data_IF_709183353290
#
_entry.id   IF_709183353290
#
_cell.length_a   1.000
_cell.length_b   1.000
_cell.length_c   1.000
_cell.angle_alpha   90.00
_cell.angle_beta   90.00
_cell.angle_gamma   90.00
#
_symmetry.space_group_name_H-M   'P 1'
#
loop_
_entity.id
_entity.type
_entity.pdbx_description
1 polymer ?
#
# COMPACT_ATOMS: atom_id res chain seq x y z
N UNK A 1 6.71 -0.17 -8.60
CA UNK A 1 7.40 0.09 -9.80
C UNK A 1 6.60 0.88 -11.07
N UNK A 2 7.34 1.87 -11.40
CA UNK A 2 7.11 3.02 -12.42
C UNK A 2 6.94 2.58 -13.99
N UNK A 3 5.87 2.62 -14.64
CA UNK A 3 6.37 2.67 -16.32
C UNK A 3 5.33 3.84 -17.06
N UNK A 4 5.51 3.92 -17.87
CA UNK A 4 4.80 5.15 -18.58
C UNK A 4 4.23 5.82 -17.61
N UNK A 5 4.78 6.83 -16.77
CA UNK A 5 4.28 7.66 -15.86
C UNK A 5 3.55 7.28 -14.65
N UNK A 6 2.83 5.89 -14.81
CA UNK A 6 2.13 4.77 -13.49
C UNK A 6 2.72 4.35 -12.55
N UNK A 7 3.01 4.73 -11.52
CA UNK A 7 3.24 4.11 -10.38
C UNK A 7 2.30 2.49 -9.94
N UNK A 8 2.50 1.59 -9.93
CA UNK A 8 1.62 0.26 -9.86
C UNK A 8 2.54 0.29 -8.16
N UNK A 9 1.89 0.14 -7.30
CA UNK A 9 2.44 0.31 -5.55
C UNK A 9 1.20 -1.36 -5.21
N UNK A 10 2.09 -2.40 -5.12
CA UNK A 10 1.31 -3.51 -4.54
C UNK A 10 1.83 -3.80 -2.56
N UNK A 11 0.37 -3.82 -2.45
CA UNK A 11 0.59 -3.88 -1.04
C UNK A 11 -0.05 -5.24 -0.61
N UNK A 12 0.57 -5.57 0.69
CA UNK A 12 -0.62 -6.85 1.46
C UNK A 12 -0.02 -6.67 3.00
N UNK A 13 -0.48 -7.83 3.75
CA UNK A 13 -1.06 -8.12 5.33
C UNK A 13 -0.81 -9.50 5.62
N UNK A 14 -0.30 -9.72 6.86
CA UNK A 14 0.27 -11.26 6.87
C UNK A 14 -0.97 -11.54 7.63
N UNK A 15 -1.43 -12.93 6.90
CA UNK A 15 -2.77 -13.49 7.74
C UNK A 15 -2.20 -14.84 8.41
N UNK A 16 -2.31 -14.56 10.09
CA UNK A 16 -2.56 -15.78 10.70
C UNK A 16 -3.80 -16.14 11.51
N UNK A 17 -4.00 -17.05 12.23
CA UNK A 17 -4.66 -17.68 12.58
C UNK A 17 -6.09 -16.92 13.60
N UNK A 18 -5.91 -15.78 14.05
CA UNK A 18 -6.81 -15.01 14.66
C UNK A 18 -7.07 -13.49 13.97
N UNK A 19 -6.41 -13.29 12.62
CA UNK A 19 -6.53 -12.48 11.52
C UNK A 19 -7.92 -12.10 11.41
N UNK A 20 -8.18 -10.95 11.07
CA UNK A 20 -9.65 -10.26 10.96
C UNK A 20 -9.43 -9.82 9.33
N UNK A 21 -10.42 -10.15 8.25
CA UNK A 21 -10.40 -9.97 7.16
C UNK A 21 -10.34 -7.53 6.88
N UNK A 22 -11.49 -7.30 7.80
CA UNK A 22 -11.23 -6.09 8.11
C UNK A 22 -9.75 -5.17 8.22
N UNK A 23 -9.16 -5.86 9.15
CA UNK A 23 -7.63 -5.22 9.91
C UNK A 23 -6.74 -5.71 8.57
N UNK A 24 -6.51 -6.28 8.16
CA UNK A 24 -5.30 -7.17 6.96
C UNK A 24 -5.93 -5.98 5.66
N UNK A 25 -7.03 -5.91 5.39
CA UNK A 25 -7.58 -4.84 4.31
C UNK A 25 -6.65 -3.38 4.66
N UNK A 26 -7.05 -3.21 6.17
CA UNK A 26 -6.77 -1.74 6.72
C UNK A 26 -4.81 -1.67 6.43
N UNK A 27 -4.49 -2.56 6.92
CA UNK A 27 -3.09 -2.99 7.18
C UNK A 27 -2.12 -3.01 5.92
N UNK A 28 -3.01 -3.61 4.73
CA UNK A 28 -2.46 -3.52 3.41
C UNK A 28 -2.46 -2.06 2.70
N UNK A 29 -3.74 -1.45 2.74
CA UNK A 29 -3.63 0.31 2.85
C UNK A 29 -3.22 1.17 3.06
N UNK A 30 -2.78 0.90 4.35
CA UNK A 30 -2.05 1.83 5.32
C UNK A 30 -0.75 1.96 4.54
N UNK A 31 0.07 0.73 4.05
CA UNK A 31 1.33 0.60 3.89
C UNK A 31 1.48 0.74 2.06
N UNK A 32 0.78 0.55 1.64
CA UNK A 32 0.36 1.22 -0.13
C UNK A 32 0.38 3.06 0.19
N UNK A 33 -0.46 3.64 1.44
CA UNK A 33 -0.71 4.86 1.37
C UNK A 33 0.40 5.53 1.56
N UNK A 34 1.37 5.08 2.61
CA UNK A 34 2.52 5.53 2.59
C UNK A 34 3.82 5.46 1.27
N UNK A 35 3.42 4.62 0.41
CA UNK A 35 4.09 4.64 -0.89
C UNK A 35 3.78 5.94 -1.65
N UNK A 36 2.21 5.88 -1.64
CA UNK A 36 1.37 6.82 -2.18
C UNK A 36 1.96 8.40 -1.82
N UNK A 37 1.64 8.26 -0.89
CA UNK A 37 2.45 10.24 -0.38
C UNK A 37 3.56 10.08 -0.18
N UNK A 38 4.89 9.36 -0.44
CA UNK A 38 5.62 9.78 -0.73
C UNK A 38 6.30 9.91 -2.35
N UNK A 39 5.55 9.39 -3.16
CA UNK A 39 5.19 9.77 -4.68
C UNK A 39 4.70 10.97 -4.76
N UNK A 40 3.65 11.46 -4.49
CA UNK A 40 3.14 12.53 -3.81
C UNK A 40 3.93 13.81 -3.61
N UNK A 41 4.89 13.62 -2.49
CA UNK A 41 5.53 14.61 -1.86
C UNK A 41 6.83 14.84 -3.00
N UNK A 42 7.70 13.94 -3.36
CA UNK A 42 8.48 13.38 -4.65
C UNK A 42 8.28 14.52 -5.60
N UNK A 43 6.99 14.44 -6.22
CA UNK A 43 6.61 15.83 -7.44
C UNK A 43 6.03 16.43 -7.02
N UNK A 44 6.18 17.60 -5.66
CA UNK A 44 6.17 19.04 -5.58
C UNK A 44 6.99 19.82 -5.86
#
# INVERSE_FOLDING_TARGET
YVEKEIATIQAGAGIVYNSKPEDEVNESLNKAQAVINAIKNAHY
#
